data_IF_019439893356
#
_entry.id   IF_019439893356
#
_cell.length_a   1.000
_cell.length_b   1.000
_cell.length_c   1.000
_cell.angle_alpha   90.00
_cell.angle_beta   90.00
_cell.angle_gamma   90.00
#
_symmetry.space_group_name_H-M   'P 1'
#
loop_
_entity.id
_entity.type
_entity.pdbx_description
1 polymer ?
#
# COMPACT_ATOMS: atom_id res chain seq x y z
N UNK A 1 -8.47 12.40 8.40
CA UNK A 1 -7.74 12.70 6.95
C UNK A 1 -7.58 10.79 6.65
N UNK A 2 -7.62 10.63 5.59
CA UNK A 2 -7.86 9.12 4.99
C UNK A 2 -6.66 9.27 4.16
N UNK A 3 -6.17 7.66 4.25
CA UNK A 3 -4.91 7.17 3.08
C UNK A 3 -4.64 8.50 2.29
N UNK A 4 -5.54 8.06 1.03
CA UNK A 4 -5.74 7.85 -0.39
C UNK A 4 -5.14 9.54 -0.49
N UNK A 5 -5.54 10.65 0.74
CA UNK A 5 -5.34 12.01 0.52
C UNK A 5 -3.66 12.08 0.44
N UNK A 6 -3.64 11.50 1.72
CA UNK A 6 -2.07 11.71 2.00
C UNK A 6 -1.17 10.92 0.58
N UNK A 7 -1.65 9.66 -0.01
CA UNK A 7 -0.81 8.95 -1.54
C UNK A 7 -1.20 10.21 -2.59
N UNK A 8 -1.96 10.88 -2.55
CA UNK A 8 -2.48 11.73 -3.79
C UNK A 8 -1.92 13.26 -3.38
N UNK A 9 -1.43 13.76 -2.26
CA UNK A 9 -0.50 14.39 -1.91
C UNK A 9 1.38 14.67 -2.35
N UNK A 10 1.09 12.94 -1.88
CA UNK A 10 2.78 12.40 -1.93
C UNK A 10 2.67 12.24 -3.59
N UNK A 11 2.27 11.67 -4.51
CA UNK A 11 1.81 11.86 -6.21
C UNK A 11 2.34 13.51 -6.58
N UNK A 12 1.39 14.44 -6.15
CA UNK A 12 1.82 15.91 -6.96
C UNK A 12 3.19 16.39 -6.63
N UNK A 13 3.56 16.10 -5.14
CA UNK A 13 4.56 16.83 -4.67
C UNK A 13 5.56 16.06 -5.50
N UNK A 14 5.68 14.48 -5.52
CA UNK A 14 6.42 13.76 -6.10
C UNK A 14 6.55 13.80 -7.55
N UNK A 15 5.68 14.38 -8.53
CA UNK A 15 5.28 14.42 -10.11
C UNK A 15 5.75 16.08 -10.04
N UNK A 16 5.65 17.06 -9.12
CA UNK A 16 6.13 18.55 -9.43
C UNK A 16 7.96 18.20 -9.50
N UNK A 17 8.51 17.45 -8.52
CA UNK A 17 9.81 17.37 -8.34
C UNK A 17 10.29 16.13 -9.55
N UNK A 18 9.65 15.39 -9.93
CA UNK A 18 9.94 14.93 -11.36
C UNK A 18 10.39 15.57 -12.75
N UNK A 19 8.97 16.02 -12.52
CA UNK A 19 9.08 17.15 -13.36
C UNK A 19 9.98 18.42 -13.46
N UNK A 20 10.67 19.20 -12.27
CA UNK A 20 12.23 19.83 -12.21
C UNK A 20 13.44 18.92 -12.33
N UNK A 21 13.37 17.48 -12.00
CA UNK A 21 14.62 17.09 -12.01
C UNK A 21 14.25 16.40 -13.79
N UNK A 22 13.29 16.50 -14.86
CA UNK A 22 13.41 15.91 -15.31
C UNK A 22 13.71 17.19 -16.92
N UNK A 23 13.50 18.10 -16.31
CA UNK A 23 14.44 19.41 -17.09
C UNK A 23 15.43 19.56 -17.72
N UNK A 24 15.91 20.14 -18.80
CA UNK A 24 17.25 19.88 -19.67
C UNK A 24 18.00 18.67 -19.45
N UNK A 25 16.98 17.76 -20.00
CA UNK A 25 17.72 16.20 -20.25
C UNK A 25 18.01 15.83 -18.73
N UNK A 26 17.34 16.22 -18.15
CA UNK A 26 17.66 15.57 -16.48
C UNK A 26 16.96 14.25 -16.11
N UNK A 27 15.98 13.64 -17.12
CA UNK A 27 16.00 12.61 -16.96
C UNK A 27 16.48 11.47 -17.60
N UNK A 28 17.35 11.79 -18.13
CA UNK A 28 18.70 11.06 -18.57
C UNK A 28 19.47 10.68 -17.43
N UNK A 29 19.94 11.59 -16.26
CA UNK A 29 20.71 11.51 -15.00
C UNK A 29 19.72 10.82 -14.45
N UNK A 30 19.84 9.25 -14.59
CA UNK A 30 19.20 8.36 -13.18
C UNK A 30 19.81 8.68 -12.31
N UNK A 31 20.90 8.45 -12.25
CA UNK A 31 21.91 8.47 -10.66
C UNK A 31 21.88 9.76 -10.16
N UNK A 32 21.56 10.59 -10.59
CA UNK A 32 21.48 11.94 -9.55
C UNK A 32 20.16 12.34 -9.48
N UNK A 33 19.07 11.84 -10.11
CA UNK A 33 18.10 12.04 -9.69
C UNK A 33 17.85 10.84 -8.88
N UNK A 34 18.29 9.77 -8.19
CA UNK A 34 18.05 8.83 -7.30
C UNK A 34 18.85 9.43 -6.03
N UNK A 35 20.34 9.94 -6.16
CA UNK A 35 20.30 10.71 -5.59
C UNK A 35 19.78 11.66 -4.66
N UNK A 36 19.21 12.39 -5.47
CA UNK A 36 17.95 13.43 -4.86
C UNK A 36 16.95 12.96 -4.05
N UNK A 37 16.61 11.81 -4.69
CA UNK A 37 15.24 11.45 -3.89
C UNK A 37 15.84 10.67 -2.66
N UNK A 38 16.65 10.15 -2.59
CA UNK A 38 17.21 9.54 -1.64
C UNK A 38 17.31 11.05 -0.51
N UNK A 39 17.87 11.60 -0.62
CA UNK A 39 18.14 13.24 0.43
C UNK A 39 17.06 13.66 0.64
N UNK A 40 16.44 13.90 -0.26
CA UNK A 40 14.68 13.97 0.12
C UNK A 40 13.69 13.41 1.02
N UNK A 41 14.21 11.78 1.26
CA UNK A 41 13.42 10.88 1.68
C UNK A 41 13.87 11.29 3.42
N UNK A 42 15.32 11.24 3.55
CA UNK A 42 16.33 11.48 4.77
C UNK A 42 15.26 12.66 5.36
N UNK A 43 15.61 13.69 4.81
CA UNK A 43 15.10 15.64 4.89
C UNK A 43 13.44 14.59 4.96
N UNK A 44 12.61 14.45 4.37
CA UNK A 44 11.46 14.79 5.04
C UNK A 44 10.95 13.70 6.66
N UNK A 45 12.22 12.59 6.81
CA UNK A 45 11.85 11.92 7.77
C UNK A 45 12.29 12.73 8.77
N UNK A 46 13.59 13.35 8.86
CA UNK A 46 14.33 14.03 9.54
C UNK A 46 13.13 15.38 10.28
N UNK A 47 12.70 15.66 8.98
CA UNK A 47 11.54 17.16 9.47
C UNK A 47 10.85 16.77 10.25
N UNK A 48 9.85 15.61 10.18
CA UNK A 48 8.13 15.42 10.39
C UNK A 48 8.48 15.32 11.60
N UNK A 49 8.85 15.15 12.57
CA UNK A 49 8.72 15.82 14.12
C UNK A 49 8.67 17.38 14.33
N UNK A 50 9.59 17.91 13.66
CA UNK A 50 9.45 19.77 13.53
C UNK A 50 8.45 20.32 12.53
N UNK A 51 8.21 19.44 12.16
CA UNK A 51 6.57 19.97 10.88
C UNK A 51 5.34 19.58 12.21
N UNK A 52 5.08 18.31 12.90
CA UNK A 52 4.29 18.18 13.78
C UNK A 52 4.09 19.58 14.82
N UNK A 53 5.01 19.09 15.33
CA UNK A 53 5.30 20.39 16.09
C UNK A 53 4.95 21.63 16.47
N UNK A 54 5.40 22.19 15.08
CA UNK A 54 5.32 23.31 14.31
C UNK A 54 3.53 23.75 14.32
N UNK A 55 2.94 22.63 13.88
CA UNK A 55 1.47 22.29 13.53
C UNK A 55 0.97 22.97 14.65
N UNK A 56 1.43 22.27 15.93
CA UNK A 56 0.76 22.06 16.46
C UNK A 56 0.82 23.26 17.42
N UNK A 57 1.82 24.32 17.26
CA UNK A 57 2.54 25.91 17.66
C UNK A 57 1.51 26.58 16.82
N UNK A 58 1.34 26.15 15.48
CA UNK A 58 0.70 27.08 15.00
C UNK A 58 -0.87 27.27 14.99
N UNK A 59 -1.91 26.09 15.03
CA UNK A 59 -2.89 25.89 15.64
C UNK A 59 -3.62 26.33 16.57
N UNK A 60 -4.17 27.12 17.26
CA UNK A 60 -4.88 27.36 18.34
C UNK A 60 -5.30 26.64 19.04
N UNK A 61 -4.45 25.96 20.27
CA UNK A 61 -4.31 25.25 21.37
C UNK A 61 -3.84 23.65 21.31
N UNK A 62 -2.74 23.59 20.22
CA UNK A 62 -2.32 22.54 20.63
C UNK A 62 -1.82 21.27 20.16
N UNK A 63 -3.57 21.02 19.84
CA UNK A 63 -3.58 19.21 19.78
C UNK A 63 -3.81 19.07 18.10
N UNK A 64 -3.15 19.69 16.91
CA UNK A 64 -3.57 19.42 15.51
C UNK A 64 -3.20 18.18 14.68
N UNK A 65 -2.24 17.86 15.35
CA UNK A 65 -1.63 16.20 15.12
C UNK A 65 -2.46 15.06 15.66
N UNK A 66 -2.57 14.81 16.89
CA UNK A 66 -2.96 14.20 17.56
C UNK A 66 -4.56 14.17 17.40
N UNK A 67 -4.68 15.00 16.56
CA UNK A 67 -6.35 14.91 16.08
C UNK A 67 -7.59 15.18 17.27
N UNK A 68 -7.13 16.12 18.05
CA UNK A 68 -8.70 15.96 19.02
C UNK A 68 -9.05 17.49 18.99
N UNK A 69 -9.93 18.34 18.42
CA UNK A 69 -10.52 19.51 18.35
C UNK A 69 -10.40 19.99 19.88
N UNK A 70 -9.64 20.99 20.01
CA UNK A 70 -9.67 21.17 21.87
C UNK A 70 -11.13 22.45 22.02
N UNK A 71 -11.43 22.63 21.12
CA UNK A 71 -12.51 24.04 21.38
C UNK A 71 -13.78 22.63 21.82
N UNK A 72 -13.84 21.68 21.52
CA UNK A 72 -15.35 20.61 21.57
C UNK A 72 -15.00 19.57 22.62
N UNK A 73 -13.45 18.56 22.14
CA UNK A 73 -12.88 18.00 23.07
C UNK A 73 -13.19 16.41 22.57
N UNK A 74 -13.67 16.57 20.72
CA UNK A 74 -14.24 15.45 19.80
C UNK A 74 -12.79 15.22 18.64
N UNK A 75 -12.52 14.08 18.52
CA UNK A 75 -11.81 13.79 17.17
C UNK A 75 -11.96 14.91 16.61
N UNK A 76 -11.20 15.37 15.63
CA UNK A 76 -10.82 16.32 14.36
C UNK A 76 -11.22 15.22 13.32
N UNK A 77 -12.70 15.11 13.14
CA UNK A 77 -13.05 14.10 12.55
C UNK A 77 -13.22 15.07 10.50
N UNK A 78 -13.01 14.19 9.66
CA UNK A 78 -13.40 15.59 8.36
C UNK A 78 -14.57 15.37 8.82
N UNK A 79 -15.21 16.91 8.89
CA UNK A 79 -16.69 16.90 8.70
C UNK A 79 -17.45 18.03 9.42
N UNK A 80 -16.98 18.48 10.00
CA UNK A 80 -16.99 19.94 10.61
C UNK A 80 -16.85 21.10 10.14
N UNK A 81 -17.04 20.65 8.46
CA UNK A 81 -17.02 22.18 7.38
C UNK A 81 -17.99 23.00 8.50
N UNK A 82 -18.72 23.01 8.88
CA UNK A 82 -20.02 23.64 9.32
C UNK A 82 -19.51 25.01 10.51
N UNK A 83 -18.57 24.73 11.03
CA UNK A 83 -18.53 25.38 12.37
C UNK A 83 -17.40 26.43 12.27
N UNK A 84 -16.75 26.36 11.04
CA UNK A 84 -15.47 26.73 10.50
C UNK A 84 -15.80 28.35 9.29
N UNK A 85 -15.03 29.04 9.32
CA UNK A 85 -14.70 30.09 8.50
C UNK A 85 -14.48 29.65 7.44
N UNK A 86 -14.98 30.23 6.37
CA UNK A 86 -14.57 29.62 4.92
C UNK A 86 -12.95 29.56 4.62
N UNK A 87 -11.84 30.48 5.14
CA UNK A 87 -10.78 30.29 4.89
C UNK A 87 -9.86 29.14 6.41
N UNK A 88 -11.06 29.01 7.35
CA UNK A 88 -10.18 27.79 8.04
C UNK A 88 -10.18 26.53 7.53
N UNK A 89 -11.64 26.30 6.78
CA UNK A 89 -11.77 25.28 6.59
C UNK A 89 -10.92 24.79 5.02
N UNK A 90 -10.80 25.98 4.34
CA UNK A 90 -9.62 25.51 3.30
C UNK A 90 -8.09 25.31 3.83
N UNK A 91 -7.61 26.10 4.87
CA UNK A 91 -6.31 26.22 5.21
C UNK A 91 -6.39 24.67 5.58
N UNK A 92 -7.55 23.97 6.73
CA UNK A 92 -7.61 23.07 7.14
C UNK A 92 -7.58 21.23 5.97
N UNK A 93 -7.82 21.69 4.79
CA UNK A 93 -7.24 20.83 3.49
C UNK A 93 -5.91 20.52 3.62
N UNK A 94 -4.96 21.58 3.30
CA UNK A 94 -3.36 21.52 3.16
C UNK A 94 -2.58 21.01 4.87
N UNK A 95 -3.17 21.67 6.19
CA UNK A 95 -2.61 21.53 7.09
C UNK A 95 -2.73 20.49 7.49
N UNK A 96 -3.97 19.77 7.43
CA UNK A 96 -4.18 18.34 7.36
C UNK A 96 -3.44 17.14 6.77
N UNK A 97 -2.95 17.68 5.55
CA UNK A 97 -2.50 17.26 4.97
C UNK A 97 -0.73 16.19 5.05
N UNK A 98 -0.39 18.15 6.08
CA UNK A 98 0.48 18.01 6.20
C UNK A 98 1.58 16.96 7.84
N UNK A 99 0.27 17.11 8.47
CA UNK A 99 0.49 16.69 10.05
C UNK A 99 -0.83 15.88 10.93
N UNK A 100 -2.19 15.96 10.48
CA UNK A 100 -3.13 15.14 10.55
C UNK A 100 -2.68 13.96 11.23
N UNK A 101 -3.98 13.06 11.93
CA UNK A 101 -3.99 12.31 13.03
C UNK A 101 -3.75 11.09 11.77
N UNK A 102 -4.56 10.76 10.60
CA UNK A 102 -4.35 9.72 10.01
C UNK A 102 -3.37 10.09 8.85
N UNK A 103 -1.94 8.81 9.06
CA UNK A 103 -1.24 9.07 7.89
C UNK A 103 -1.03 10.56 7.42
N UNK A 104 -0.55 11.12 7.45
CA UNK A 104 0.28 12.78 7.23
C UNK A 104 1.24 12.35 6.11
N UNK A 105 1.60 13.58 5.07
CA UNK A 105 2.40 13.95 3.99
C UNK A 105 4.10 13.32 4.87
N UNK A 106 4.16 13.57 6.09
CA UNK A 106 5.34 13.91 6.78
C UNK A 106 4.81 12.47 7.63
N UNK A 107 6.01 11.53 7.54
CA UNK A 107 6.32 10.73 6.98
C UNK A 107 6.24 10.22 5.64
N UNK A 108 5.23 9.86 4.81
CA UNK A 108 4.84 9.05 4.25
C UNK A 108 5.36 9.45 2.92
N UNK A 109 5.35 10.59 2.59
CA UNK A 109 6.15 11.50 1.43
C UNK A 109 7.68 10.90 1.15
N UNK A 110 8.38 10.59 2.24
CA UNK A 110 9.66 9.78 2.09
C UNK A 110 9.22 8.12 1.44
N UNK A 111 8.39 7.95 1.79
CA UNK A 111 7.76 6.27 0.90
C UNK A 111 7.78 6.26 0.08
N UNK A 112 7.03 7.49 -0.83
CA UNK A 112 6.84 8.31 -2.19
C UNK A 112 8.00 7.67 -2.82
N UNK A 113 9.06 8.96 -2.10
CA UNK A 113 10.52 9.45 -2.98
C UNK A 113 11.05 7.77 -2.83
N UNK A 114 11.34 6.94 -1.77
CA UNK A 114 11.66 5.56 -2.05
C UNK A 114 11.18 4.59 -3.38
N UNK A 115 9.80 5.02 -3.65
CA UNK A 115 8.75 4.38 -4.59
C UNK A 115 9.33 4.86 -5.86
N UNK A 116 10.11 6.14 -6.07
CA UNK A 116 10.51 6.71 -7.32
C UNK A 116 12.08 6.57 -7.22
N UNK A 117 12.58 6.34 -6.38
CA UNK A 117 13.89 5.36 -6.98
C UNK A 117 13.94 3.90 -6.97
N UNK A 118 13.02 3.42 -6.56
CA UNK A 118 12.83 2.08 -7.06
C UNK A 118 12.44 2.31 -8.56
N UNK A 119 11.62 2.80 -9.15
CA UNK A 119 11.04 3.09 -10.50
C UNK A 119 11.48 3.45 -11.54
N UNK A 120 12.71 4.60 -11.01
CA UNK A 120 14.11 4.88 -11.83
C UNK A 120 14.54 3.98 -11.69
N UNK A 121 15.15 3.13 -10.91
CA UNK A 121 16.24 1.45 -10.93
C UNK A 121 15.55 0.56 -12.26
N UNK A 122 13.91 0.12 -12.04
CA UNK A 122 13.34 -0.54 -12.77
C UNK A 122 14.02 0.07 -14.40
N UNK A 123 13.24 1.40 -14.65
CA UNK A 123 13.35 1.64 -16.10
C UNK A 123 14.95 1.82 -16.31
N UNK A 124 15.85 1.70 -15.44
CA UNK A 124 17.17 1.36 -15.95
C UNK A 124 17.43 0.28 -16.47
N UNK A 125 17.39 -0.59 -15.60
CA UNK A 125 17.51 -1.92 -15.85
C UNK A 125 16.96 -2.23 -17.00
N UNK A 126 15.69 -1.98 -17.03
CA UNK A 126 14.66 -2.45 -18.62
C UNK A 126 15.30 -1.91 -20.01
N UNK A 127 15.97 -0.52 -20.09
CA UNK A 127 16.74 -0.48 -21.09
C UNK A 127 18.26 -1.30 -21.15
N UNK A 128 18.67 -1.65 -20.45
CA UNK A 128 19.91 -2.79 -20.47
C UNK A 128 19.79 -3.99 -20.78
N UNK A 129 19.47 -4.54 -21.98
CA UNK A 129 19.13 -5.49 -22.51
C UNK A 129 19.87 -6.92 -22.62
N UNK A 130 21.28 -6.45 -22.03
CA UNK A 130 21.78 -7.76 -22.33
C UNK A 130 21.99 -8.79 -21.12
N UNK A 131 22.43 -8.39 -19.86
CA UNK A 131 22.09 -9.32 -19.04
C UNK A 131 21.56 -8.70 -17.56
N UNK A 132 20.18 -9.11 -17.22
CA UNK A 132 19.48 -8.50 -16.13
C UNK A 132 19.78 -9.60 -15.26
N UNK A 133 20.82 -9.15 -14.46
CA UNK A 133 21.29 -9.24 -13.08
C UNK A 133 19.76 -9.45 -11.64
N UNK A 134 19.75 -10.06 -10.96
CA UNK A 134 18.82 -9.91 -9.62
C UNK A 134 19.32 -9.48 -8.63
N UNK A 135 20.98 -9.08 -8.84
CA UNK A 135 21.37 -8.31 -8.48
C UNK A 135 21.14 -7.51 -7.41
N UNK A 136 20.42 -6.61 -7.65
CA UNK A 136 19.30 -5.21 -7.25
C UNK A 136 18.43 -5.12 -6.72
N UNK A 137 17.51 -6.20 -7.06
CA UNK A 137 16.26 -6.99 -6.26
C UNK A 137 16.54 -7.31 -4.45
N UNK A 138 18.05 -8.26 -5.17
CA UNK A 138 18.53 -8.86 -3.72
C UNK A 138 19.25 -8.04 -3.01
N UNK A 139 19.93 -6.84 -3.51
CA UNK A 139 20.13 -5.75 -2.28
C UNK A 139 19.31 -4.72 -2.47
N UNK A 140 18.25 -4.45 -2.69
CA UNK A 140 16.84 -3.84 -2.34
C UNK A 140 15.90 -4.82 -1.19
N UNK A 141 15.87 -5.92 -1.47
CA UNK A 141 15.51 -6.98 -0.25
C UNK A 141 16.04 -6.63 0.98
N UNK A 142 17.65 -6.74 0.94
CA UNK A 142 18.30 -6.60 1.96
C UNK A 142 18.25 -5.88 2.76
N UNK A 143 18.26 -4.52 2.31
CA UNK A 143 17.94 -3.23 2.66
C UNK A 143 16.66 -3.44 3.22
N UNK A 144 15.83 -3.78 2.77
CA UNK A 144 14.15 -3.71 3.36
C UNK A 144 14.49 -4.87 4.75
N UNK A 145 14.82 -5.75 4.92
CA UNK A 145 15.16 -6.47 5.60
C UNK A 145 16.11 -5.98 6.89
N UNK A 146 16.98 -5.27 6.82
CA UNK A 146 17.78 -5.10 7.58
C UNK A 146 16.77 -3.42 8.36
N UNK A 147 16.20 -2.97 7.35
CA UNK A 147 14.84 -1.70 8.00
C UNK A 147 13.92 -2.47 8.80
N UNK A 148 13.25 -3.46 8.43
CA UNK A 148 12.72 -4.33 8.85
C UNK A 148 13.24 -4.89 10.37
N UNK A 149 14.28 -5.06 10.68
CA UNK A 149 15.51 -5.47 11.97
C UNK A 149 15.57 -4.78 13.02
N UNK A 150 15.77 -3.33 12.31
CA UNK A 150 16.10 -2.29 12.87
C UNK A 150 14.91 -1.57 13.22
N UNK A 151 13.63 -1.43 12.89
CA UNK A 151 12.27 -1.23 13.39
C UNK A 151 12.00 -2.20 14.43
N UNK A 152 12.01 -3.48 14.25
CA UNK A 152 11.54 -4.22 15.07
C UNK A 152 12.57 -4.29 16.44
N UNK A 153 13.49 -4.29 16.44
CA UNK A 153 14.22 -3.50 17.07
C UNK A 153 14.38 -2.48 18.40
N UNK A 154 13.69 -1.61 17.51
CA UNK A 154 13.52 -0.20 17.77
C UNK A 154 12.33 -0.21 18.61
N UNK A 155 11.19 -0.98 17.90
CA UNK A 155 10.10 -1.08 18.79
C UNK A 155 10.53 -1.72 20.21
N UNK A 156 10.84 -2.41 20.13
CA UNK A 156 11.28 -3.43 21.14
C UNK A 156 12.10 -2.87 22.15
N UNK A 157 13.12 -2.46 21.81
CA UNK A 157 13.96 -1.25 22.81
C UNK A 157 12.70 -0.44 23.42
N UNK A 158 12.33 0.43 22.50
CA UNK A 158 11.54 1.59 23.06
C UNK A 158 10.55 1.06 23.91
N UNK A 159 9.67 -0.20 23.80
CA UNK A 159 8.69 -0.61 24.47
C UNK A 159 9.53 -0.93 26.29
N UNK A 160 10.97 -1.80 25.78
CA UNK A 160 11.33 -1.83 27.41
C UNK A 160 11.98 -0.70 28.51
N UNK A 161 12.08 0.13 27.46
CA UNK A 161 12.67 1.75 28.51
C UNK A 161 11.28 2.33 28.80
N UNK A 162 10.45 2.09 28.81
CA UNK A 162 9.02 2.31 28.81
C UNK A 162 8.06 2.14 29.90
N UNK A 163 9.63 1.42 30.43
CA UNK A 163 8.24 0.16 32.16
C UNK A 163 7.66 -0.85 31.65
N UNK A 164 8.05 -2.20 32.03
CA UNK A 164 7.22 -3.28 31.93
C UNK A 164 5.80 -3.39 31.95
N UNK A 165 4.75 -2.21 32.88
CA UNK A 165 3.42 -2.06 33.05
C UNK A 165 3.07 -2.08 31.59
N UNK A 166 4.01 -1.10 30.69
CA UNK A 166 3.45 -0.62 29.32
C UNK A 166 3.39 -1.70 28.24
N UNK A 167 3.99 -2.84 28.31
CA UNK A 167 4.06 -3.77 27.18
C UNK A 167 2.44 -3.90 26.51
N UNK A 168 1.17 -4.22 27.89
CA UNK A 168 -0.11 -4.29 27.20
C UNK A 168 -0.33 -2.92 26.71
N UNK A 169 -0.49 -1.46 27.59
CA UNK A 169 -0.54 -0.38 27.11
C UNK A 169 -0.39 -0.27 25.87
N UNK A 170 1.10 -0.27 25.66
CA UNK A 170 1.77 -0.19 24.19
C UNK A 170 1.29 -1.26 23.21
N UNK A 171 1.34 -2.34 23.04
CA UNK A 171 0.76 -3.33 22.64
C UNK A 171 -0.59 -3.04 21.96
N UNK A 172 -1.60 -2.02 22.62
CA UNK A 172 -2.74 -1.66 22.77
C UNK A 172 -2.97 -0.18 22.36
N UNK A 173 -1.45 0.17 21.76
CA UNK A 173 -1.25 1.42 21.47
C UNK A 173 -1.37 1.01 19.99
N UNK A 174 -0.06 0.23 19.82
CA UNK A 174 0.61 -0.17 18.39
C UNK A 174 -0.95 -1.08 17.70
N UNK A 175 -1.90 -1.83 18.68
CA UNK A 175 -2.82 -2.02 17.64
C UNK A 175 -3.77 -0.97 17.34
N UNK A 176 -4.11 0.26 17.92
CA UNK A 176 -5.04 1.06 17.79
C UNK A 176 -4.48 2.38 17.48
N UNK A 177 -2.93 2.63 17.20
CA UNK A 177 -2.33 3.72 16.63
C UNK A 177 -2.65 3.41 15.20
N UNK A 178 -3.78 4.20 14.94
CA UNK A 178 -4.06 4.64 13.03
C UNK A 178 -3.82 6.13 12.91
N UNK A 179 -2.20 6.14 13.77
CA UNK A 179 -1.43 7.87 13.71
C UNK A 179 -0.09 7.28 13.83
N UNK A 180 0.47 7.52 13.21
CA UNK A 180 1.91 7.98 13.28
C UNK A 180 2.13 9.30 15.09
N UNK A 181 1.44 10.28 14.21
CA UNK A 181 1.40 11.35 15.32
C UNK A 181 1.24 11.13 16.67
N UNK A 182 0.52 10.00 17.27
CA UNK A 182 0.13 9.62 18.34
C UNK A 182 0.98 8.86 19.37
N UNK A 183 1.43 8.05 18.12
CA UNK A 183 2.73 7.16 18.80
C UNK A 183 4.31 8.31 18.92
N UNK A 184 4.25 9.28 18.55
CA UNK A 184 4.81 10.21 19.00
C UNK A 184 4.79 10.96 20.02
N UNK A 185 3.62 11.25 20.63
CA UNK A 185 3.17 12.12 21.29
C UNK A 185 3.16 11.10 23.01
N UNK A 186 2.82 9.96 22.15
CA UNK A 186 2.86 8.67 23.40
C UNK A 186 4.01 8.11 23.89
N UNK A 187 4.74 7.70 22.94
CA UNK A 187 6.12 6.77 23.06
C UNK A 187 7.27 7.48 22.08
N UNK A 188 7.46 8.72 21.93
CA UNK A 188 8.83 9.92 21.58
C UNK A 188 8.95 8.97 20.49
N UNK A 189 10.03 8.54 20.33
CA UNK A 189 10.61 8.14 18.41
C UNK A 189 10.11 6.75 18.53
N UNK A 190 8.96 6.03 19.10
CA UNK A 190 9.04 4.83 18.19
C UNK A 190 7.98 4.78 17.38
N UNK A 191 7.60 6.24 16.39
CA UNK A 191 6.44 6.47 15.38
C UNK A 191 8.15 6.12 14.25
N UNK A 192 9.00 6.43 14.48
CA UNK A 192 10.69 6.53 13.87
C UNK A 192 10.58 4.66 13.67
N UNK A 193 10.73 4.13 14.44
CA UNK A 193 11.17 2.59 14.08
C UNK A 193 9.79 1.78 13.49
N UNK A 194 8.35 2.36 14.15
CA UNK A 194 7.12 1.61 13.08
C UNK A 194 7.15 1.99 11.78
N UNK A 195 7.38 3.16 11.76
CA UNK A 195 7.84 3.76 10.07
C UNK A 195 8.75 2.77 9.58
N UNK A 196 9.71 2.53 9.76
CA UNK A 196 10.94 2.00 9.10
C UNK A 196 10.70 0.62 9.12
N UNK A 197 9.84 0.11 10.03
CA UNK A 197 9.31 -1.48 10.11
C UNK A 197 8.15 -1.70 8.65
N UNK A 198 7.17 -1.04 9.06
CA UNK A 198 6.44 -0.28 7.85
C UNK A 198 6.67 -0.51 6.50
N UNK A 199 7.75 0.68 6.46
CA UNK A 199 8.30 0.88 5.20
C UNK A 199 9.21 -0.56 4.40
N UNK A 200 10.05 -0.88 5.11
CA UNK A 200 11.17 -2.09 5.07
C UNK A 200 9.89 -3.18 4.68
N UNK A 201 9.26 -3.56 5.35
CA UNK A 201 8.04 -4.36 4.65
C UNK A 201 6.86 -4.13 3.75
N UNK A 202 6.88 -3.17 3.69
CA UNK A 202 6.21 -2.82 2.24
C UNK A 202 7.37 -3.19 0.70
N UNK A 203 8.45 -2.64 0.95
CA UNK A 203 9.67 -2.39 0.10
C UNK A 203 9.88 -3.83 -0.25
N UNK A 204 9.84 -4.89 0.94
CA UNK A 204 10.55 -5.83 0.74
C UNK A 204 9.24 -7.06 0.20
N UNK A 205 8.33 -6.63 0.50
CA UNK A 205 7.30 -7.43 -0.36
C UNK A 205 6.32 -6.62 -1.68
N UNK A 206 7.00 -5.28 -2.31
CA UNK A 206 7.14 -5.34 -3.39
C UNK A 206 7.95 -5.79 -4.43
N UNK A 207 9.11 -5.37 -3.98
CA UNK A 207 10.69 -6.31 -4.67
C UNK A 207 10.48 -7.75 -4.33
N UNK A 208 10.12 -8.56 -3.47
CA UNK A 208 9.54 -9.73 -3.70
C UNK A 208 8.46 -10.35 -4.74
N UNK A 209 7.47 -9.73 -4.81
CA UNK A 209 6.35 -9.46 -5.88
C UNK A 209 7.28 -9.31 -7.63
N UNK A 210 8.04 -9.01 -7.07
CA UNK A 210 8.56 -8.49 -8.91
C UNK A 210 9.82 -9.49 -8.89
N UNK A 211 10.39 -9.84 -8.14
CA UNK A 211 10.96 -11.19 -8.21
C UNK A 211 10.44 -12.31 -8.82
N UNK A 212 9.33 -12.63 -7.81
CA UNK A 212 7.98 -13.94 -8.71
C UNK A 212 7.70 -13.61 -9.57
N UNK A 213 7.13 -12.34 -10.28
CA UNK A 213 6.18 -12.36 -11.41
C UNK A 213 7.24 -11.94 -12.33
N UNK A 214 7.79 -10.72 -12.26
CA UNK A 214 7.95 -10.09 -13.31
C UNK A 214 9.81 -10.98 -13.64
N UNK A 215 10.35 -11.11 -13.09
CA UNK A 215 11.66 -11.72 -13.17
C UNK A 215 11.63 -13.18 -13.17
N UNK A 216 10.48 -14.08 -13.13
CA UNK A 216 10.29 -15.41 -13.66
C UNK A 216 9.30 -15.36 -15.11
N UNK A 217 9.22 -14.39 -15.77
CA UNK A 217 8.33 -14.48 -16.81
C UNK A 217 6.52 -14.58 -16.45
N UNK A 218 6.53 -14.49 -15.19
CA UNK A 218 4.92 -14.43 -15.16
C UNK A 218 3.79 -13.48 -14.94
N UNK A 219 4.63 -12.66 -15.48
CA UNK A 219 3.50 -11.25 -15.38
C UNK A 219 2.13 -11.76 -16.11
N UNK A 220 1.87 -12.19 -16.99
CA UNK A 220 0.77 -12.35 -17.71
C UNK A 220 -0.50 -13.64 -17.01
N UNK A 221 0.32 -14.66 -16.76
CA UNK A 221 -0.84 -15.54 -15.57
C UNK A 221 -1.07 -15.08 -14.33
N UNK A 222 -0.01 -13.99 -13.42
CA UNK A 222 0.08 -13.77 -12.75
C UNK A 222 -1.43 -12.31 -12.99
N UNK A 223 -1.74 -11.23 -13.86
CA UNK A 223 -2.17 -10.58 -13.76
C UNK A 223 -3.76 -11.28 -14.66
N UNK A 224 -3.56 -12.41 -15.32
CA UNK A 224 -4.87 -13.20 -15.67
C UNK A 224 -5.52 -13.29 -14.34
N UNK A 225 -5.02 -13.91 -13.27
CA UNK A 225 -5.27 -14.59 -11.99
C UNK A 225 -5.91 -13.16 -11.12
N UNK A 226 -5.41 -11.90 -11.04
CA UNK A 226 -5.11 -10.84 -10.51
C UNK A 226 -6.56 -9.77 -11.03
N UNK A 227 -7.11 -10.12 -11.89
CA UNK A 227 -8.09 -9.44 -12.89
C UNK A 227 -9.02 -8.72 -11.39
N UNK A 228 -9.20 -9.31 -10.60
CA UNK A 228 -9.94 -8.76 -9.57
C UNK A 228 -9.97 -8.02 -8.93
N UNK A 229 -8.18 -8.12 -8.49
CA UNK A 229 -7.86 -6.92 -7.56
C UNK A 229 -7.22 -5.47 -8.64
N UNK A 230 -7.03 -5.69 -10.21
CA UNK A 230 -6.58 -5.02 -10.64
C UNK A 230 -8.12 -4.24 -11.65
N UNK A 231 -8.99 -4.78 -11.50
CA UNK A 231 -10.45 -3.87 -11.89
C UNK A 231 -10.38 -2.81 -10.57
N UNK A 232 -9.97 -3.03 -9.24
CA UNK A 232 -10.46 -1.83 -8.00
C UNK A 232 -9.13 -1.20 -8.20
N UNK A 233 -7.92 -1.33 -8.64
CA UNK A 233 -6.59 -0.80 -9.10
C UNK A 233 -6.61 0.04 -10.29
N UNK A 234 -7.54 -0.32 -11.03
CA UNK A 234 -7.64 0.54 -12.22
C UNK A 234 -8.21 1.78 -12.29
N UNK A 235 -9.62 2.05 -11.42
CA UNK A 235 -10.58 2.50 -10.89
C UNK A 235 -10.05 3.31 -9.21
N UNK A 236 -8.96 3.02 -9.01
CA UNK A 236 -8.69 3.01 -7.24
C UNK A 236 -9.28 4.32 -6.54
N UNK A 237 -8.84 5.44 -6.94
CA UNK A 237 -9.14 7.21 -6.83
C UNK A 237 -10.59 6.87 -6.45
N UNK A 238 -11.51 6.59 -7.42
CA UNK A 238 -13.45 6.65 -7.28
C UNK A 238 -13.64 5.51 -6.74
N UNK A 239 -13.32 4.21 -6.87
CA UNK A 239 -13.59 3.47 -5.31
C UNK A 239 -13.16 3.99 -4.33
N UNK A 240 -12.42 4.52 -3.68
CA UNK A 240 -12.37 5.02 -2.79
C UNK A 240 -12.99 6.02 -2.44
N UNK A 241 -13.25 7.16 -3.40
CA UNK A 241 -13.91 8.93 -2.80
C UNK A 241 -15.89 8.08 -2.80
N UNK A 242 -15.93 7.04 -3.47
CA UNK A 242 -17.32 6.35 -3.28
C UNK A 242 -17.61 5.13 -2.04
N UNK A 243 -16.66 5.07 -1.17
CA UNK A 243 -16.83 4.58 -0.22
C UNK A 243 -18.08 4.70 0.63
N UNK A 244 -18.53 6.10 0.58
CA UNK A 244 -20.16 6.13 1.36
C UNK A 244 -20.96 5.15 0.75
N UNK A 245 -20.95 4.65 -0.96
CA UNK A 245 -21.68 3.68 -1.68
C UNK A 245 -21.62 1.85 -0.71
N UNK A 246 -20.82 1.90 0.05
CA UNK A 246 -20.97 0.94 1.03
C UNK A 246 -21.88 0.73 2.16
N UNK A 247 -22.48 1.81 2.30
CA UNK A 247 -24.11 2.14 3.16
C UNK A 247 -24.66 0.96 2.64
N UNK A 248 -24.46 0.88 1.59
CA UNK A 248 -26.09 0.01 0.67
C UNK A 248 -26.23 -1.47 0.99
N UNK A 249 -24.33 -1.67 0.91
CA UNK A 249 -24.45 -3.30 1.46
C UNK A 249 -24.55 -3.63 2.86
N UNK A 250 -24.13 -2.63 4.15
CA UNK A 250 -24.42 -2.08 5.14
C UNK A 250 -26.04 -1.94 5.62
N UNK A 251 -26.76 -1.99 4.87
CA UNK A 251 -28.14 -1.39 4.72
C UNK A 251 -28.91 -2.80 4.45
N UNK A 252 -28.26 -3.38 3.44
CA UNK A 252 -29.24 -4.78 3.14
C UNK A 252 -28.42 -5.69 4.13
N UNK A 253 -27.57 -5.97 4.88
CA UNK A 253 -27.33 -7.12 6.19
C UNK A 253 -27.94 -6.36 7.48
N UNK A 254 -28.41 -5.57 7.20
CA UNK A 254 -29.41 -5.07 8.65
C UNK A 254 -30.82 -5.17 8.22
N UNK A 255 -31.04 -4.65 7.03
CA UNK A 255 -32.96 -5.63 6.39
C UNK A 255 -32.91 -7.47 6.55
N UNK A 256 -31.43 -8.07 6.67
CA UNK A 256 -31.79 -9.07 6.17
C UNK A 256 -32.00 -9.95 8.05
N UNK A 257 -31.54 -9.61 8.60
CA UNK A 257 -31.08 -9.85 9.95
C UNK A 257 -32.30 -9.00 11.03
N UNK A 258 -33.57 -9.93 11.60
CA UNK A 258 -34.23 -9.68 12.11
C UNK A 258 -33.37 -8.84 13.52
N UNK A 259 -34.01 -8.01 14.22
CA UNK A 259 -33.98 -7.82 15.38
C UNK A 259 -32.50 -6.17 15.13
N UNK A 260 -31.62 -5.89 14.02
CA UNK A 260 -30.95 -4.85 13.43
C UNK A 260 -31.96 -3.45 13.49
N UNK A 261 -31.18 -2.51 13.70
CA UNK A 261 -32.34 -1.33 13.56
C UNK A 261 -31.83 -0.70 12.29
N UNK A 262 -33.20 0.03 11.27
CA UNK A 262 -32.93 0.01 9.83
C UNK A 262 -32.15 1.41 9.46
N UNK A 263 -31.63 2.07 10.95
CA UNK A 263 -30.83 3.17 11.00
C UNK A 263 -29.21 2.76 10.58
N UNK A 264 -28.55 3.43 10.02
CA UNK A 264 -27.03 3.34 9.78
C UNK A 264 -26.53 2.86 10.80
N UNK A 265 -26.89 4.27 12.07
CA UNK A 265 -26.10 3.82 13.36
C UNK A 265 -26.44 2.79 13.94
N UNK A 266 -27.58 2.02 13.61
CA UNK A 266 -28.35 1.06 14.56
C UNK A 266 -27.26 -0.11 14.20
N UNK A 267 -27.29 0.19 12.69
CA UNK A 267 -26.83 -1.63 11.95
C UNK A 267 -24.93 -1.62 12.90
N UNK A 268 -24.52 -0.30 12.77
CA UNK A 268 -23.17 -0.58 13.13
C UNK A 268 -22.91 -0.59 14.47
N UNK A 269 -23.90 -0.29 15.33
CA UNK A 269 -23.73 -0.86 16.46
C UNK A 269 -24.60 -1.45 17.21
N UNK A 270 -24.97 -2.75 16.25
CA UNK A 270 -25.45 -3.81 16.12
C UNK A 270 -24.46 -4.94 15.59
N UNK A 271 -23.39 -4.83 14.70
CA UNK A 271 -23.13 -5.63 14.22
C UNK A 271 -22.14 -6.44 15.00
N UNK A 272 -22.03 -7.74 15.09
CA UNK A 272 -21.19 -8.92 15.76
C UNK A 272 -20.27 -9.39 14.22
N UNK A 273 -19.31 -10.02 14.69
CA UNK A 273 -18.37 -10.40 14.04
C UNK A 273 -18.65 -11.23 12.93
N UNK A 274 -19.86 -12.21 12.98
CA UNK A 274 -20.69 -12.55 11.87
C UNK A 274 -21.30 -12.18 10.48
N UNK A 275 -21.94 -10.92 11.22
CA UNK A 275 -22.50 -10.18 10.82
C UNK A 275 -21.60 -8.99 9.79
N UNK A 276 -20.35 -9.03 10.56
CA UNK A 276 -18.95 -7.75 9.70
C UNK A 276 -18.64 -8.78 8.87
N UNK A 277 -18.36 -9.89 8.79
CA UNK A 277 -17.81 -10.53 7.97
C UNK A 277 -18.61 -11.02 6.39
N UNK A 278 -20.39 -10.99 6.71
CA UNK A 278 -21.29 -10.88 6.03
C UNK A 278 -21.70 -9.18 5.16
N UNK A 279 -21.05 -8.00 5.87
CA UNK A 279 -20.75 -6.99 5.23
C UNK A 279 -19.88 -7.01 4.32
N UNK A 280 -18.90 -7.66 4.64
CA UNK A 280 -17.75 -7.49 4.14
C UNK A 280 -17.56 -7.94 2.50
N UNK A 281 -18.18 -9.02 2.55
CA UNK A 281 -18.45 -9.94 1.84
C UNK A 281 -19.40 -9.29 0.76
N UNK A 282 -20.91 -8.83 1.19
CA UNK A 282 -21.62 -7.84 0.72
C UNK A 282 -20.89 -6.85 -0.42
N UNK A 283 -20.50 -6.40 0.34
CA UNK A 283 -19.56 -4.76 0.07
C UNK A 283 -18.65 -5.59 -1.09
N UNK A 284 -17.65 -6.33 -0.90
CA UNK A 284 -16.60 -6.67 -2.14
C UNK A 284 -17.87 -7.22 -3.35
N UNK A 285 -18.75 -7.68 -3.03
CA UNK A 285 -19.54 -8.39 -4.10
C UNK A 285 -20.80 -7.35 -5.12
N UNK A 286 -20.66 -6.41 -4.40
CA UNK A 286 -21.59 -5.22 -4.90
C UNK A 286 -20.78 -4.01 -5.57
N UNK A 287 -19.47 -4.31 -5.26
CA UNK A 287 -18.28 -3.11 -5.76
C UNK A 287 -17.68 -3.76 -6.89
N UNK A 288 -17.72 -5.47 -6.74
CA UNK A 288 -17.30 -6.19 -8.10
C UNK A 288 -18.25 -6.01 -8.97
N UNK A 289 -19.86 -6.09 -8.83
CA UNK A 289 -21.00 -5.93 -9.64
C UNK A 289 -20.44 -4.36 -10.36
N UNK A 290 -20.57 -3.39 -9.75
CA UNK A 290 -20.44 -2.16 -9.75
C UNK A 290 -19.04 -1.59 -10.88
N UNK A 291 -18.22 -2.38 -10.78
CA UNK A 291 -17.16 -2.22 -11.81
C UNK A 291 -17.19 -3.09 -12.84
N UNK A 292 -17.66 -4.22 -12.61
CA UNK A 292 -18.43 -4.83 -14.04
C UNK A 292 -19.20 -3.90 -14.96
N UNK A 293 -20.14 -3.50 -14.66
CA UNK A 293 -20.91 -2.87 -15.21
C UNK A 293 -20.70 -1.75 -15.41
N UNK A 294 -19.48 -0.92 -15.36
CA UNK A 294 -18.92 0.17 -14.60
C UNK A 294 -17.92 0.76 -15.85
N UNK A 295 -17.35 -1.17 -16.16
CA UNK A 295 -15.90 -1.17 -16.95
C UNK A 295 -16.91 -1.45 -18.59
N UNK A 296 -18.00 -1.66 -18.86
CA UNK A 296 -19.23 -1.44 -19.93
C UNK A 296 -19.31 -0.10 -20.63
N UNK A 297 -18.68 0.99 -19.86
CA UNK A 297 -18.76 1.99 -20.02
C UNK A 297 -17.41 2.57 -20.00
N UNK A 298 -16.48 2.11 -20.00
CA UNK A 298 -14.87 2.45 -20.09
C UNK A 298 -14.75 3.47 -18.73
N UNK A 299 -15.49 2.77 -17.44
CA UNK A 299 -15.37 4.07 -16.12
C UNK A 299 -15.44 5.54 -16.79
N UNK A 300 -16.43 5.93 -17.65
CA UNK A 300 -16.17 7.44 -17.72
C UNK A 300 -17.33 7.86 -16.50
N UNK A 301 -16.70 9.35 -16.01
CA UNK A 301 -16.91 9.84 -15.23
C UNK A 301 -16.43 9.14 -13.82
N UNK A 302 -15.10 8.35 -14.27
CA UNK A 302 -14.40 8.20 -12.89
C UNK A 302 -13.66 9.08 -13.03
N UNK A 303 -13.25 9.44 -11.48
CA UNK A 303 -12.15 10.66 -11.22
C UNK A 303 -10.55 10.64 -12.19
N UNK A 304 -9.87 8.91 -12.42
CA UNK A 304 -9.36 8.54 -13.16
C UNK A 304 -9.58 9.17 -14.32
N UNK A 305 -10.79 9.01 -15.53
CA UNK A 305 -11.01 9.96 -16.37
C UNK A 305 -11.21 10.97 -16.16
N UNK A 306 -11.71 11.62 -14.94
CA UNK A 306 -11.60 13.57 -15.03
C UNK A 306 -10.07 14.01 -14.97
N UNK A 307 -8.89 13.00 -14.69
CA UNK A 307 -7.67 13.37 -14.95
C UNK A 307 -7.06 13.21 -15.43
N UNK A 308 -7.73 12.01 -16.26
CA UNK A 308 -7.20 11.22 -17.65
C UNK A 308 -7.37 12.97 -18.57
N UNK A 309 -8.93 13.69 -18.74
CA UNK A 309 -9.25 14.56 -19.40
C UNK A 309 -8.61 15.54 -18.90
N UNK A 310 -8.51 16.52 -17.67
CA UNK A 310 -7.82 17.25 -17.12
C UNK A 310 -6.25 17.55 -17.62
N UNK A 311 -5.35 16.09 -17.42
CA UNK A 311 -3.86 16.08 -18.35
C UNK A 311 -4.00 16.26 -19.97
N UNK A 312 -4.94 16.13 -20.39
CA UNK A 312 -5.24 16.33 -22.37
C UNK A 312 -5.32 17.51 -22.22
N UNK A 313 -5.76 18.82 -21.26
CA UNK A 313 -6.04 20.23 -21.04
C UNK A 313 -4.66 20.74 -20.64
N UNK A 314 -3.85 19.83 -19.85
CA UNK A 314 -2.97 20.62 -19.44
C UNK A 314 -1.52 20.58 -20.13
N UNK A 315 -1.59 19.20 -20.73
CA UNK A 315 0.11 18.77 -21.35
C UNK A 315 0.09 18.75 -22.51
N UNK A 316 0.87 19.93 -22.57
CA UNK A 316 1.38 20.90 -24.30
C UNK A 316 1.60 19.59 -25.04
N UNK A 317 2.17 18.45 -25.01
CA UNK A 317 2.26 17.27 -25.78
C UNK A 317 0.83 16.81 -26.74
N UNK A 318 -0.20 16.74 -25.31
CA UNK A 318 -1.39 16.33 -25.90
C UNK A 318 -2.16 16.97 -26.46
N UNK A 319 -1.87 18.68 -26.01
CA UNK A 319 -2.45 19.41 -27.03
C UNK A 319 -2.70 19.29 -28.31
N UNK A 320 -1.44 19.62 -28.74
CA UNK A 320 -1.03 19.46 -30.37
C UNK A 320 -1.18 18.13 -31.22
N UNK A 321 -2.02 17.11 -30.55
CA UNK A 321 -2.74 15.79 -30.90
C UNK A 321 -4.10 16.43 -31.24
N UNK A 322 -4.59 17.37 -30.01
CA UNK A 322 -5.98 17.46 -30.44
C UNK A 322 -6.40 18.98 -30.84
N UNK A 323 -5.96 18.86 -32.23
CA UNK A 323 -6.23 20.02 -32.93
C UNK A 323 -7.72 20.42 -33.58
N UNK A 324 -8.58 19.29 -32.98
CA UNK A 324 -9.61 19.30 -33.31
C UNK A 324 -10.92 19.75 -32.40
N UNK A 325 -11.71 20.60 -31.69
CA UNK A 325 -12.40 20.70 -30.55
C UNK A 325 -13.08 19.36 -30.19
N UNK A 326 -12.73 18.14 -30.10
CA UNK A 326 -13.60 16.60 -29.76
C UNK A 326 -14.70 17.44 -28.89
N UNK A 327 -15.93 16.66 -29.13
CA UNK A 327 -17.13 17.01 -27.91
C UNK A 327 -16.93 16.60 -26.89
N UNK A 328 -17.09 16.50 -25.58
CA UNK A 328 -16.51 15.94 -24.68
C UNK A 328 -16.92 14.49 -24.28
N UNK A 329 -18.00 14.01 -24.85
CA UNK A 329 -18.49 12.76 -25.02
C UNK A 329 -17.88 12.13 -26.00
N UNK A 330 -17.08 12.81 -27.12
CA UNK A 330 -16.34 12.37 -28.35
C UNK A 330 -14.76 11.67 -27.82
N UNK A 331 -14.21 12.41 -26.46
CA UNK A 331 -13.15 12.75 -26.28
C UNK A 331 -12.39 10.77 -25.47
N UNK A 332 -11.13 10.46 -25.81
CA UNK A 332 -10.85 9.28 -25.16
C UNK A 332 -11.58 9.39 -24.19
N UNK A 333 -11.80 7.55 -24.07
CA UNK A 333 -12.42 7.00 -22.54
C UNK A 333 -11.20 6.22 -22.10
N UNK A 334 -10.93 6.15 -20.86
CA UNK A 334 -10.51 4.98 -20.06
C UNK A 334 -10.18 3.72 -21.48
N UNK A 335 -9.10 3.13 -21.31
CA UNK A 335 -9.28 1.88 -22.23
C UNK A 335 -9.18 0.84 -21.16
N UNK A 336 -9.74 -0.04 -20.75
CA UNK A 336 -10.12 -1.17 -19.93
C UNK A 336 -9.29 -2.31 -20.29
N UNK A 337 -10.01 -2.84 -21.74
CA UNK A 337 -9.77 -3.69 -22.81
C UNK A 337 -7.90 -3.70 -22.36
N UNK A 338 -7.17 -3.07 -23.16
CA UNK A 338 -5.93 -2.78 -23.85
C UNK A 338 -5.37 -2.89 -21.97
N UNK A 339 -5.88 -2.29 -20.77
CA UNK A 339 -5.44 -1.98 -19.86
C UNK A 339 -5.36 -3.35 -18.60
N UNK A 340 -6.74 -3.75 -19.13
CA UNK A 340 -7.19 -5.24 -18.23
C UNK A 340 -7.31 -6.50 -19.07
N UNK A 341 -7.23 -6.76 -19.99
CA UNK A 341 -7.49 -8.25 -20.63
C UNK A 341 -6.34 -8.17 -21.76
N UNK A 342 -6.45 -6.90 -22.20
CA UNK A 342 -5.06 -7.09 -23.96
C UNK A 342 -3.75 -6.36 -23.33
N UNK A 343 -3.03 -6.78 -21.99
CA UNK A 343 -2.20 -6.23 -21.73
C UNK A 343 -0.57 -6.47 -22.06
N UNK A 344 -0.15 -5.61 -22.41
CA UNK A 344 1.32 -5.86 -22.67
C UNK A 344 1.80 -5.76 -22.03
N UNK A 345 2.73 -7.12 -21.38
CA UNK A 345 3.54 -7.55 -20.86
C UNK A 345 4.80 -7.92 -20.41
N UNK A 346 5.33 -6.52 -19.89
CA UNK A 346 6.89 -6.52 -19.10
C UNK A 346 7.19 -7.37 -18.44
N UNK A 347 7.60 -8.56 -19.53
CA UNK A 347 8.56 -9.81 -18.33
C UNK A 347 9.98 -9.49 -18.45
N UNK A 348 10.91 -9.42 -17.37
CA UNK A 348 11.99 -9.14 -17.64
C UNK A 348 12.88 -10.54 -18.19
N UNK A 349 12.54 -11.72 -17.36
CA UNK A 349 12.69 -13.07 -18.40
C UNK A 349 11.50 -13.29 -19.46
N UNK A 350 11.69 -14.55 -20.37
CA UNK A 350 11.07 -15.00 -21.15
C UNK A 350 10.88 -16.27 -20.36
N UNK A 351 9.69 -16.81 -20.33
CA UNK A 351 9.52 -18.00 -19.85
C UNK A 351 10.75 -19.34 -20.38
N UNK A 352 10.80 -19.10 -21.34
CA UNK A 352 11.91 -19.79 -21.81
C UNK A 352 13.67 -19.39 -21.91
N UNK A 353 13.40 -18.89 -21.31
CA UNK A 353 14.65 -18.26 -21.16
C UNK A 353 15.31 -18.40 -19.68
N UNK A 354 14.57 -19.27 -18.59
CA UNK A 354 14.52 -19.79 -17.33
C UNK A 354 15.85 -20.65 -17.71
N UNK A 355 17.09 -21.02 -17.11
CA UNK A 355 17.55 -22.14 -16.94
C UNK A 355 17.67 -22.61 -15.98
N UNK A 356 16.52 -23.98 -16.18
CA UNK A 356 16.03 -24.87 -15.16
C UNK A 356 17.30 -26.36 -14.40
N UNK A 357 18.38 -26.09 -15.77
CA UNK A 357 19.46 -26.65 -15.67
C UNK A 357 20.07 -26.53 -13.63
N UNK A 358 20.32 -25.65 -13.29
CA UNK A 358 21.19 -24.86 -12.24
C UNK A 358 19.88 -24.89 -11.14
N UNK A 359 19.01 -25.66 -11.13
CA UNK A 359 18.05 -26.03 -9.80
C UNK A 359 17.43 -24.32 -9.41
N UNK A 360 17.59 -23.37 -10.21
CA UNK A 360 17.14 -21.96 -9.55
C UNK A 360 15.81 -21.94 -8.88
N UNK A 361 14.52 -22.58 -9.53
CA UNK A 361 13.31 -22.48 -9.37
C UNK A 361 13.70 -23.28 -7.47
N UNK A 362 13.61 -24.65 -7.59
CA UNK A 362 14.35 -25.08 -6.30
C UNK A 362 14.92 -23.80 -5.36
N UNK A 363 16.04 -23.48 -5.69
CA UNK A 363 16.76 -22.45 -4.46
C UNK A 363 16.00 -21.38 -4.26
N UNK A 364 15.22 -20.79 -5.50
CA UNK A 364 14.53 -20.01 -4.74
C UNK A 364 12.84 -20.23 -3.36
N UNK A 365 12.78 -21.52 -4.66
CA UNK A 365 11.48 -22.30 -3.53
C UNK A 365 12.00 -22.36 -2.06
N UNK A 366 13.34 -23.12 -1.94
CA UNK A 366 13.92 -23.03 -0.45
C UNK A 366 13.94 -22.07 0.65
N UNK A 367 14.28 -20.69 -0.25
CA UNK A 367 14.48 -19.20 0.45
C UNK A 367 13.47 -18.81 1.05
N UNK A 368 12.21 -19.35 -0.03
CA UNK A 368 11.14 -18.70 0.40
C UNK A 368 10.33 -19.36 2.09
N UNK A 369 10.78 -20.58 1.83
CA UNK A 369 10.13 -21.93 2.41
C UNK A 369 11.34 -21.34 4.14
N UNK A 370 12.44 -20.83 3.91
CA UNK A 370 12.83 -20.27 5.44
C UNK A 370 12.13 -18.71 5.63
N UNK A 371 12.52 -18.08 4.99
CA UNK A 371 11.51 -16.57 5.11
C UNK A 371 9.86 -17.09 5.54
N UNK A 372 9.69 -18.16 4.92
CA UNK A 372 8.58 -17.96 6.19
C UNK A 372 7.80 -17.87 7.17
N UNK A 373 8.96 -18.06 7.52
CA UNK A 373 9.23 -17.66 9.53
C UNK A 373 8.81 -16.37 9.98
N UNK A 374 9.06 -15.75 9.42
CA UNK A 374 8.98 -14.05 9.38
C UNK A 374 7.59 -13.58 8.48
N UNK A 375 7.76 -14.20 7.24
CA UNK A 375 6.63 -13.91 6.40
C UNK A 375 5.63 -15.25 5.94
N UNK A 376 4.68 -15.00 6.84
CA UNK A 376 3.88 -16.34 6.71
C UNK A 376 3.76 -16.75 5.22
N UNK A 377 2.92 -15.51 4.97
CA UNK A 377 2.35 -15.89 2.83
C UNK A 377 3.55 -16.62 2.13
N UNK A 378 5.06 -16.65 2.70
CA UNK A 378 6.18 -17.12 1.92
C UNK A 378 6.14 -18.83 2.02
N UNK A 379 5.54 -19.26 2.94
CA UNK A 379 5.03 -20.44 3.18
C UNK A 379 4.67 -21.01 2.17
N UNK A 380 3.07 -20.57 1.73
CA UNK A 380 2.13 -21.13 0.69
C UNK A 380 2.97 -21.24 -0.72
N UNK A 381 3.39 -19.55 -0.91
CA UNK A 381 4.09 -19.26 -2.09
C UNK A 381 5.12 -20.29 -2.38
N UNK A 382 6.00 -20.48 -1.61
CA UNK A 382 7.20 -21.82 -1.72
C UNK A 382 6.51 -23.06 -1.93
N UNK A 383 5.43 -23.08 -1.39
CA UNK A 383 4.59 -24.72 -1.09
C UNK A 383 4.30 -24.90 -3.04
N UNK A 384 3.72 -23.86 -3.28
CA UNK A 384 3.16 -23.58 -5.04
C UNK A 384 4.27 -23.83 -5.84
N UNK A 385 5.10 -23.19 -5.61
CA UNK A 385 6.75 -23.37 -6.52
C UNK A 385 7.32 -24.34 -6.19
N UNK A 386 7.37 -25.16 -5.23
CA UNK A 386 7.91 -26.63 -4.57
C UNK A 386 7.61 -27.43 -5.73
N UNK A 387 6.33 -27.40 -5.97
CA UNK A 387 5.24 -28.14 -6.84
C UNK A 387 5.61 -27.85 -7.77
N UNK A 388 5.72 -27.13 -8.47
CA UNK A 388 5.74 -26.69 -9.60
C UNK A 388 7.37 -27.13 -10.08
N UNK A 389 8.27 -26.39 -9.50
CA UNK A 389 9.65 -26.89 -9.80
C UNK A 389 10.02 -28.53 -10.02
N UNK A 390 9.04 -29.44 -9.20
CA UNK A 390 9.15 -30.59 -9.07
C UNK A 390 8.71 -31.31 -10.78
N UNK A 391 7.54 -30.92 -11.53
CA UNK A 391 7.65 -31.54 -12.29
C UNK A 391 8.68 -30.67 -13.53
N UNK A 392 9.63 -29.89 -13.20
CA UNK A 392 10.76 -28.58 -14.20
C UNK A 392 11.80 -29.54 -14.14
N UNK A 393 12.33 -29.43 -13.05
CA UNK A 393 13.70 -29.88 -12.49
C UNK A 393 14.02 -31.43 -11.64
N UNK A 394 12.84 -31.56 -12.38
CA UNK A 394 12.96 -33.10 -10.95
C UNK A 394 13.03 -33.03 -9.64
N UNK A 395 12.29 -34.51 -9.08
CA UNK A 395 12.69 -33.82 -7.49
C UNK A 395 14.11 -34.38 -7.20
N UNK A 396 14.48 -32.66 -6.43
CA UNK A 396 15.61 -33.03 -5.85
C UNK A 396 15.32 -32.53 -4.48
N UNK A 397 16.85 -33.21 -3.80
CA UNK A 397 16.92 -32.76 -2.07
C UNK A 397 16.66 -30.82 -1.66
N UNK A 398 16.79 -30.29 -2.49
CA UNK A 398 16.17 -29.11 -2.20
C UNK A 398 14.92 -28.19 -2.18
N UNK A 399 14.07 -29.03 -3.27
CA UNK A 399 13.11 -28.95 -3.33
C UNK A 399 12.42 -29.83 -2.48
N UNK A 400 12.57 -30.82 -2.55
CA UNK A 400 11.86 -31.87 -1.29
C UNK A 400 12.13 -31.44 0.43
N UNK A 401 13.44 -30.47 0.65
CA UNK A 401 13.46 -29.69 1.37
C UNK A 401 12.52 -28.35 1.98
N UNK A 402 12.45 -28.14 0.60
CA UNK A 402 11.45 -26.39 0.56
C UNK A 402 9.97 -26.88 0.86
N UNK A 403 9.32 -27.82 0.18
CA UNK A 403 8.47 -28.54 0.52
C UNK A 403 7.88 -28.70 1.71
N UNK A 404 8.77 -29.76 2.71
CA UNK A 404 8.66 -30.25 3.87
C UNK A 404 8.73 -28.93 5.18
N UNK A 405 9.87 -28.13 4.58
CA UNK A 405 9.43 -26.72 5.78
C UNK A 405 8.27 -26.08 5.45
N UNK A 406 7.88 -25.98 4.21
CA UNK A 406 6.44 -24.96 3.66
C UNK A 406 5.36 -25.67 4.56
N UNK A 407 4.94 -27.02 4.08
CA UNK A 407 4.12 -27.89 4.81
C UNK A 407 4.31 -27.51 6.28
N UNK A 408 5.47 -27.65 7.40
CA UNK A 408 5.18 -27.39 8.58
C UNK A 408 4.90 -26.21 8.95
N UNK A 409 5.51 -25.26 8.03
CA UNK A 409 5.26 -23.67 8.25
C UNK A 409 3.61 -23.48 8.43
N UNK A 410 2.97 -24.02 7.07
CA UNK A 410 1.54 -23.82 6.76
C UNK A 410 0.95 -24.63 7.98
N UNK A 411 1.72 -25.85 8.40
CA UNK A 411 0.49 -26.04 10.01
C UNK A 411 1.07 -25.68 11.15
N UNK A 412 1.64 -25.21 11.11
CA UNK A 412 1.92 -24.61 13.06
C UNK A 412 1.66 -22.55 12.21
N UNK A 413 1.20 -22.17 11.07
CA UNK A 413 0.77 -21.02 11.05
C UNK A 413 -1.22 -21.48 11.41
N UNK A 414 -1.51 -22.64 10.85
CA UNK A 414 -3.17 -23.10 10.56
C UNK A 414 -3.15 -23.13 12.48
N UNK A 415 -2.62 -23.73 12.88
CA UNK A 415 -2.56 -24.28 14.53
C UNK A 415 -2.62 -22.88 15.28
N UNK A 416 -1.20 -22.12 14.80
CA UNK A 416 -1.16 -20.60 15.39
C UNK A 416 -2.50 -19.88 15.87
N UNK A 417 -3.23 -19.64 14.53
CA UNK A 417 -4.13 -18.72 14.00
C UNK A 417 -5.55 -19.36 15.26
N UNK A 418 -5.42 -20.76 15.29
CA UNK A 418 -6.84 -21.72 15.61
C UNK A 418 -6.40 -20.90 17.24
N UNK A 419 -5.42 -21.69 17.67
CA UNK A 419 -4.79 -21.38 18.94
C UNK A 419 -4.95 -19.92 19.76
N UNK A 420 -4.79 -18.64 19.21
CA UNK A 420 -5.20 -17.66 19.29
C UNK A 420 -6.74 -16.92 18.75
N UNK A 421 -7.38 -17.90 18.13
CA UNK A 421 -8.95 -17.32 17.76
C UNK A 421 -9.61 -17.73 19.07
N UNK A 422 -9.03 -18.77 19.63
CA UNK A 422 -9.76 -19.62 20.78
C UNK A 422 -9.25 -18.99 21.92
N UNK A 423 -8.30 -18.63 22.30
CA UNK A 423 -7.45 -18.01 23.55
C UNK A 423 -7.63 -16.90 23.75
N UNK A 424 -8.24 -16.13 24.63
CA UNK A 424 -8.32 -14.25 25.14
C UNK A 424 -6.55 -14.41 25.03
N UNK A 425 -6.14 -13.21 24.60
CA UNK A 425 -4.97 -12.93 24.86
C UNK A 425 -4.30 -12.78 25.72
N UNK A 426 -5.23 -12.46 26.84
CA UNK A 426 -4.18 -12.56 27.96
C UNK A 426 -4.02 -13.79 28.64
N UNK A 427 -4.33 -14.92 28.32
CA UNK A 427 -4.15 -16.45 28.36
C UNK A 427 -2.59 -16.60 27.64
N UNK A 428 -2.47 -16.11 26.31
CA UNK A 428 -1.45 -16.20 25.72
C UNK A 428 0.62 -15.60 25.92
N UNK A 429 0.29 -14.59 26.60
CA UNK A 429 1.59 -14.13 27.34
C UNK A 429 1.13 -13.88 28.84
#
# INVERSE_FOLDING_TARGET
METIHAVAWCIIINGIIQGLLSRNDGFKKVKRNIKIYALLAVIVVVMTPLVWAGLDRFIANGNFSSGIDPGTGHGWQYGDLIDGSLWKNISRVFLSALGGNVEPIFPFLAVSFVGSIIGLYIMKQSSIQGEKSTRPLKKGMMAAFIMVCIGLVGCIAVLLISGGDTVDNALTLLQNSDSMPQLQDTLGIAWFFMFILLTGSQIGCMLLIFRLVEFRGKAEAFGKKTLFFRRFGFVAFSVYNFQFVDVIPVLIVGLLIPGIPGTIQGVYQSLNVITIWLAILLIIAFWMLLLKIWEKVHYTFSLEWFIAKLSMVLIPINKREMKTQVQWWKTPRLDPVAALHEVEWLDVNTREGMDHGNLKESKLSRQLAYCGWLFFPAFFISFGISRSSAKKEDTNKINRQAKIISIIGIAWVLSFAVVTSLLPIGLIL
#
